data_IF_057013317308
#
_entry.id   IF_057013317308
#
_cell.length_a   1.000
_cell.length_b   1.000
_cell.length_c   1.000
_cell.angle_alpha   90.00
_cell.angle_beta   90.00
_cell.angle_gamma   90.00
#
_symmetry.space_group_name_H-M   'P 1'
#
loop_
_entity.id
_entity.type
_entity.pdbx_description
1 polymer ?
#
# COMPACT_ATOMS: atom_id res chain seq x y z
N UNK A 1 -0.77 4.42 23.77
CA UNK A 1 0.13 4.76 22.62
C UNK A 1 -0.07 3.54 21.58
N UNK A 2 0.55 2.54 22.00
CA UNK A 2 -0.11 0.89 21.68
C UNK A 2 -0.89 0.48 21.35
N UNK A 3 -1.77 0.73 21.87
CA UNK A 3 -3.12 0.01 21.10
C UNK A 3 -3.60 0.79 20.18
N UNK A 4 -3.83 2.04 20.36
CA UNK A 4 -4.27 2.91 19.01
C UNK A 4 -3.71 2.14 17.76
N UNK A 5 -2.18 1.80 17.89
CA UNK A 5 -1.45 1.46 16.90
C UNK A 5 -1.89 0.43 16.03
N UNK A 6 -2.18 -0.70 16.88
CA UNK A 6 -2.28 -2.23 17.21
C UNK A 6 -3.72 -1.96 16.44
N UNK A 7 -4.94 -1.43 17.04
CA UNK A 7 -6.17 -1.05 16.23
C UNK A 7 -6.17 -0.38 14.60
N UNK A 8 -5.15 0.37 14.84
CA UNK A 8 -4.72 0.95 13.23
C UNK A 8 -4.61 -0.15 12.29
N UNK A 9 -3.56 -0.98 12.79
CA UNK A 9 -3.08 -1.91 12.01
C UNK A 9 -4.45 -2.97 11.58
N UNK A 10 -4.61 -3.70 13.08
CA UNK A 10 -6.03 -4.09 12.45
C UNK A 10 -6.30 -3.97 11.38
N UNK A 11 -7.23 -2.77 11.64
CA UNK A 11 -8.56 -2.07 10.43
C UNK A 11 -7.69 -2.05 8.99
N UNK A 12 -6.69 -1.62 9.19
CA UNK A 12 -5.41 -1.51 8.14
C UNK A 12 -5.38 -2.82 6.82
N UNK A 13 -5.27 -3.69 8.45
CA UNK A 13 -5.14 -5.39 7.58
C UNK A 13 -6.83 -5.58 6.98
N UNK A 14 -7.86 -5.38 7.68
CA UNK A 14 -8.94 -5.51 7.63
C UNK A 14 -9.19 -4.97 6.01
N UNK A 15 -8.88 -3.73 5.70
CA UNK A 15 -9.41 -2.67 4.56
C UNK A 15 -8.73 -3.51 3.52
N UNK A 16 -7.31 -4.00 3.81
CA UNK A 16 -6.24 -4.70 2.96
C UNK A 16 -6.66 -6.16 2.56
N UNK A 17 -7.86 -6.68 3.52
CA UNK A 17 -7.46 -8.07 3.07
C UNK A 17 -9.00 -7.95 2.55
N UNK A 18 -10.13 -6.67 2.26
CA UNK A 18 -10.79 -6.93 2.27
C UNK A 18 -10.68 -6.37 0.23
N UNK A 19 -9.98 -5.00 0.31
CA UNK A 19 -9.73 -4.18 -1.15
C UNK A 19 -8.39 -4.71 -1.70
N UNK A 20 -7.62 -5.45 -0.88
CA UNK A 20 -6.29 -5.61 -2.01
C UNK A 20 -5.65 -4.37 -1.43
N UNK A 21 -5.75 -3.44 -1.05
CA UNK A 21 -5.30 -1.95 -1.36
C UNK A 21 -5.38 -1.57 0.04
N UNK A 22 -4.76 -0.06 0.35
CA UNK A 22 -5.23 0.88 1.59
C UNK A 22 -5.09 0.53 2.54
N UNK A 23 -4.24 -0.72 3.12
CA UNK A 23 -3.55 -1.08 4.34
C UNK A 23 -2.77 0.49 4.68
N UNK A 24 -2.02 1.12 4.09
CA UNK A 24 -1.11 2.39 4.41
C UNK A 24 -1.86 3.57 4.46
N UNK A 25 -2.74 3.51 3.64
CA UNK A 25 -3.87 4.61 3.65
C UNK A 25 -4.41 5.38 4.83
N UNK A 26 -4.40 4.09 5.96
CA UNK A 26 -5.45 3.87 6.75
C UNK A 26 -4.09 4.11 8.41
N UNK A 27 -3.64 3.55 8.27
CA UNK A 27 -2.21 3.69 9.16
C UNK A 27 -1.41 4.52 9.31
N UNK A 28 -0.85 4.98 7.99
CA UNK A 28 0.33 6.33 7.97
C UNK A 28 -0.38 7.29 8.51
N UNK A 29 -1.11 7.47 8.42
CA UNK A 29 -1.68 9.16 8.81
C UNK A 29 -2.09 9.21 10.47
N UNK A 30 -2.18 8.26 10.97
CA UNK A 30 -2.27 7.91 12.77
C UNK A 30 -1.35 7.38 13.33
N UNK A 31 0.10 6.91 12.46
CA UNK A 31 1.73 6.41 13.13
C UNK A 31 2.28 7.56 12.61
N UNK A 32 2.03 8.34 11.48
CA UNK A 32 2.86 9.54 11.78
C UNK A 32 2.54 10.86 12.78
N UNK A 33 1.72 10.66 12.97
CA UNK A 33 1.31 11.66 14.71
C UNK A 33 1.59 10.89 15.83
N UNK A 34 2.27 9.56 16.11
CA UNK A 34 2.39 9.09 17.18
C UNK A 34 3.90 8.90 16.93
N UNK A 35 4.39 8.41 16.12
CA UNK A 35 5.92 7.85 16.07
C UNK A 35 6.20 8.57 14.91
N UNK A 36 8.17 9.04 14.97
CA UNK A 36 8.93 8.97 13.78
C UNK A 36 8.41 8.63 12.35
N UNK A 37 8.60 9.53 11.15
CA UNK A 37 7.69 8.46 9.98
C UNK A 37 8.68 7.30 9.55
N UNK A 38 10.11 7.38 9.80
CA UNK A 38 10.51 5.96 8.96
C UNK A 38 10.68 4.97 10.51
N UNK A 39 10.35 5.13 11.47
CA UNK A 39 9.66 3.86 12.66
C UNK A 39 8.36 3.96 12.31
N UNK A 40 7.51 4.44 11.70
CA UNK A 40 6.36 3.90 10.98
C UNK A 40 6.20 3.45 10.02
N UNK A 41 6.75 3.57 8.83
CA UNK A 41 6.90 2.87 8.04
C UNK A 41 7.77 1.76 7.76
N UNK A 42 9.01 1.29 8.71
CA UNK A 42 9.67 -0.24 9.29
C UNK A 42 8.70 -0.81 10.02
N UNK A 43 8.18 -0.33 10.76
CA UNK A 43 6.97 -1.06 11.87
C UNK A 43 6.22 -1.76 10.54
N UNK A 44 5.17 -1.01 10.21
CA UNK A 44 4.49 -1.47 9.03
C UNK A 44 4.81 -2.35 8.06
N UNK A 45 5.84 -2.26 8.11
CA UNK A 45 6.40 -3.38 6.49
C UNK A 45 6.91 -4.71 7.35
N UNK A 46 7.18 -4.49 8.36
CA UNK A 46 7.15 -5.63 9.39
C UNK A 46 5.90 -6.36 9.68
N UNK A 47 4.77 -5.65 10.17
CA UNK A 47 3.78 -6.28 10.61
C UNK A 47 2.40 -6.93 9.31
N UNK A 48 2.93 -5.86 8.34
CA UNK A 48 2.32 -6.31 6.66
C UNK A 48 2.56 -7.69 6.45
N UNK A 49 3.79 -8.09 6.89
CA UNK A 49 4.46 -9.85 6.25
C UNK A 49 3.31 -11.13 6.89
N UNK A 50 2.18 -10.44 7.93
CA UNK A 50 1.16 -11.05 7.75
C UNK A 50 0.06 -11.36 6.67
N UNK A 51 0.11 -10.37 6.21
CA UNK A 51 -0.41 -10.97 4.36
C UNK A 51 0.12 -11.97 3.45
N UNK A 52 1.38 -12.39 3.84
CA UNK A 52 2.03 -12.94 3.07
C UNK A 52 1.14 -14.75 3.17
N UNK A 53 1.05 -15.11 4.72
CA UNK A 53 -0.04 -15.99 5.17
C UNK A 53 -1.49 -15.88 4.88
N UNK A 54 -1.97 -14.75 5.22
CA UNK A 54 -3.61 -14.61 4.77
C UNK A 54 -4.35 -13.95 3.79
N UNK A 55 -3.07 -13.53 2.61
CA UNK A 55 -4.24 -13.06 1.33
C UNK A 55 -3.24 -13.79 0.30
N UNK A 56 -1.75 -13.75 0.69
CA UNK A 56 -1.34 -14.37 -1.09
C UNK A 56 -1.58 -15.20 -1.63
N UNK A 57 -1.64 -16.28 -0.53
CA UNK A 57 -2.01 -18.15 -1.27
C UNK A 57 -3.65 -17.78 -2.26
N UNK A 58 -4.38 -16.97 -1.71
CA UNK A 58 -5.26 -17.47 -2.94
C UNK A 58 -5.28 -15.98 -3.52
N UNK A 59 -4.51 -15.16 -3.81
CA UNK A 59 -4.20 -14.25 -4.83
C UNK A 59 -3.49 -14.78 -5.97
N UNK A 60 -2.51 -15.47 -5.48
CA UNK A 60 -1.07 -16.41 -5.92
C UNK A 60 -1.66 -17.18 -7.85
N UNK A 61 -3.31 -17.84 -7.43
CA UNK A 61 -3.40 -18.11 -9.10
C UNK A 61 -4.10 -17.73 -9.69
N UNK A 62 -4.24 -16.88 -9.41
CA UNK A 62 -5.48 -15.52 -9.90
C UNK A 62 -4.79 -14.46 -10.63
N UNK A 63 -3.41 -14.58 -10.02
CA UNK A 63 -2.53 -13.49 -10.82
C UNK A 63 -1.96 -13.66 -12.28
N UNK A 64 -1.56 -12.70 -13.13
CA UNK A 64 -1.06 -12.25 -14.14
C UNK A 64 0.71 -12.10 -13.30
N UNK A 65 1.37 -13.66 -13.69
CA UNK A 65 2.78 -13.77 -13.16
C UNK A 65 3.71 -12.53 -13.63
N UNK A 66 3.41 -12.66 -15.17
CA UNK A 66 4.30 -11.27 -15.96
C UNK A 66 4.08 -10.16 -15.48
N UNK A 67 2.48 -10.40 -15.67
CA UNK A 67 2.55 -8.74 -15.07
C UNK A 67 3.06 -8.31 -14.15
N UNK A 68 2.18 -9.24 -12.87
CA UNK A 68 2.91 -8.89 -11.66
C UNK A 68 3.97 -9.01 -11.10
N UNK A 69 4.93 -9.95 -12.29
CA UNK A 69 6.84 -9.84 -11.36
C UNK A 69 7.36 -8.82 -12.13
N UNK A 70 6.91 -8.42 -13.32
CA UNK A 70 7.73 -6.81 -13.86
C UNK A 70 7.57 -5.85 -12.72
N UNK A 71 5.96 -5.74 -12.98
CA UNK A 71 5.83 -4.90 -11.19
C UNK A 71 6.40 -4.69 -9.82
N UNK A 72 7.01 -6.04 -9.74
CA UNK A 72 7.37 -6.07 -8.61
C UNK A 72 8.93 -5.49 -9.02
N UNK A 73 9.01 -6.36 -9.88
CA UNK A 73 10.69 -6.15 -10.01
C UNK A 73 11.45 -4.46 -10.50
N UNK A 74 10.76 -3.81 -10.86
CA UNK A 74 10.57 -2.23 -10.84
C UNK A 74 10.24 -1.62 -9.47
N UNK A 75 9.47 -2.34 -8.83
CA UNK A 75 9.04 -1.67 -7.61
C UNK A 75 10.12 -1.72 -6.60
N UNK A 76 10.92 -2.99 -6.53
CA UNK A 76 11.89 -3.15 -5.75
C UNK A 76 13.23 -2.46 -6.41
N UNK A 77 13.59 -2.13 -7.56
CA UNK A 77 14.43 -1.41 -7.89
C UNK A 77 14.70 -0.10 -7.96
N UNK A 78 12.88 0.78 -7.50
CA UNK A 78 13.31 1.96 -6.99
C UNK A 78 12.69 2.65 -5.88
N UNK A 79 12.42 0.94 -4.97
CA UNK A 79 12.47 1.41 -3.98
C UNK A 79 13.49 2.38 -2.72
N UNK A 80 14.63 1.58 -3.26
CA UNK A 80 15.86 2.65 -2.45
C UNK A 80 15.91 3.93 -2.38
N UNK A 81 15.50 4.37 -4.18
CA UNK A 81 15.16 5.80 -3.90
C UNK A 81 14.19 6.90 -3.24
N UNK A 82 13.64 5.98 -3.21
CA UNK A 82 12.41 6.25 -2.58
C UNK A 82 12.47 6.24 -0.50
N UNK A 83 13.00 5.29 -0.42
CA UNK A 83 13.94 4.97 1.03
C UNK A 83 14.84 6.11 1.25
N UNK A 84 15.76 6.53 0.69
CA UNK A 84 16.44 7.76 0.48
C UNK A 84 15.99 9.19 -0.01
N UNK A 85 14.83 9.33 0.15
CA UNK A 85 13.84 10.33 -0.52
C UNK A 85 13.49 10.67 0.74
N UNK A 86 12.95 9.36 2.14
CA UNK A 86 12.22 9.46 2.96
C UNK A 86 12.95 10.01 4.53
N UNK A 87 14.58 9.62 4.32
CA UNK A 87 15.52 10.00 5.02
C UNK A 87 15.90 11.57 4.78
N UNK A 88 15.78 11.93 3.57
CA UNK A 88 16.56 13.28 3.49
C UNK A 88 15.50 14.38 3.13
N UNK A 89 14.63 13.88 3.20
CA UNK A 89 13.37 15.23 2.73
C UNK A 89 12.57 15.88 4.18
N UNK A 90 12.73 16.73 3.94
CA UNK A 90 11.39 17.41 4.85
C UNK A 90 10.32 16.64 4.89
N UNK A 91 9.77 16.43 6.26
CA UNK A 91 8.73 15.78 6.38
C UNK A 91 7.50 16.57 6.04
N UNK A 92 7.39 17.71 5.76
CA UNK A 92 6.31 18.52 5.46
C UNK A 92 6.03 18.82 3.83
N UNK A 93 7.40 18.40 3.38
CA UNK A 93 7.36 18.35 1.90
C UNK A 93 6.82 17.04 1.75
N UNK A 94 6.66 15.97 1.98
CA UNK A 94 6.47 14.46 1.97
C UNK A 94 5.73 14.57 2.41
N UNK A 95 4.46 14.47 3.11
CA UNK A 95 3.52 14.64 3.36
C UNK A 95 2.41 15.50 2.30
N UNK A 96 2.84 16.69 2.00
CA UNK A 96 2.07 17.41 0.86
C UNK A 96 2.19 16.52 -0.58
N UNK A 97 3.54 16.21 -1.31
CA UNK A 97 3.75 15.30 -2.45
C UNK A 97 2.86 13.90 -2.30
N UNK A 98 2.76 13.74 -0.87
CA UNK A 98 2.02 12.37 -0.52
C UNK A 98 0.28 12.60 -1.10
N UNK A 99 0.21 13.85 -0.30
CA UNK A 99 -1.33 14.11 -0.59
C UNK A 99 -1.86 14.33 -1.80
N UNK A 100 -0.44 15.12 -2.84
CA UNK A 100 -0.59 15.50 -4.07
C UNK A 100 -1.14 14.38 -5.19
N UNK A 101 -0.33 13.19 -4.60
CA UNK A 101 -0.82 11.95 -5.09
C UNK A 101 -2.16 11.19 -5.00
N UNK A 102 -2.23 11.32 -3.99
CA UNK A 102 -3.51 10.72 -3.16
C UNK A 102 -4.72 11.19 -3.77
N UNK A 103 -4.50 12.74 -4.01
CA UNK A 103 -5.68 13.70 -4.42
C UNK A 103 -6.05 13.75 -6.28
N UNK A 104 -4.31 13.17 -6.80
CA UNK A 104 -4.54 13.04 -8.36
C UNK A 104 -5.29 11.96 -8.93
N UNK A 105 -4.86 10.58 -7.59
CA UNK A 105 -5.40 9.30 -7.85
C UNK A 105 -7.11 9.49 -7.61
N UNK A 106 -7.08 10.05 -6.90
CA UNK A 106 -8.82 10.08 -6.49
C UNK A 106 -9.45 11.13 -7.50
N UNK A 107 -8.94 12.22 -8.13
CA UNK A 107 -9.46 12.93 -9.01
C UNK A 107 -9.63 12.19 -10.67
N UNK A 108 -8.68 11.33 -10.57
CA UNK A 108 -8.28 10.25 -12.02
C UNK A 108 -10.06 9.58 -11.89
N UNK A 109 -9.91 8.99 -10.62
CA UNK A 109 -10.64 7.88 -10.49
C UNK A 109 -12.07 8.19 -10.63
N UNK A 110 -12.62 9.86 -9.96
CA UNK A 110 -14.08 10.17 -9.75
C UNK A 110 -14.72 10.44 -11.19
N UNK A 111 -13.42 10.78 -12.32
CA UNK A 111 -13.56 11.19 -13.71
C UNK A 111 -13.75 10.18 -14.32
N UNK A 112 -13.98 8.83 -13.82
CA UNK A 112 -14.42 7.60 -14.23
C UNK A 112 -12.74 7.42 -15.58
N UNK A 113 -11.86 7.92 -15.44
CA UNK A 113 -10.32 7.78 -16.05
C UNK A 113 -10.40 6.12 -16.83
N UNK A 114 -10.01 5.76 -17.78
CA UNK A 114 -10.22 4.53 -17.83
C UNK A 114 -9.18 4.25 -19.01
N UNK A 115 -7.88 3.36 -19.26
CA UNK A 115 -7.44 3.49 -19.88
C UNK A 115 -7.63 2.22 -21.23
N UNK A 116 -7.92 2.56 -22.25
CA UNK A 116 -8.06 2.23 -23.26
C UNK A 116 -6.99 1.00 -24.17
N UNK A 117 -5.99 1.20 -23.42
CA UNK A 117 -5.06 0.18 -24.72
C UNK A 117 -4.49 -1.18 -23.10
N UNK A 118 -4.50 -2.26 -24.08
CA UNK A 118 -3.96 -3.49 -22.86
C UNK A 118 -3.02 -3.04 -22.72
N UNK A 119 -1.89 -2.97 -21.44
CA UNK A 119 -1.05 -2.99 -20.55
C UNK A 119 -0.11 -3.59 -21.20
N UNK A 120 0.88 -2.85 -21.47
CA UNK A 120 2.16 -3.63 -21.95
C UNK A 120 3.30 -3.43 -20.95
N UNK A 121 4.63 -4.30 -21.18
CA UNK A 121 6.04 -4.05 -20.76
C UNK A 121 6.31 -2.39 -20.13
N UNK A 122 6.28 -1.22 -20.44
CA UNK A 122 6.12 0.12 -20.77
C UNK A 122 5.22 0.39 -19.33
N UNK A 123 3.90 0.24 -19.59
CA UNK A 123 3.08 0.60 -18.63
C UNK A 123 3.33 -0.28 -16.98
N UNK A 124 3.53 -1.50 -17.46
CA UNK A 124 3.52 -2.49 -15.82
C UNK A 124 5.19 -1.82 -15.51
N UNK A 125 6.16 -1.98 -15.92
CA UNK A 125 7.43 -0.76 -15.46
C UNK A 125 7.26 0.51 -14.82
N UNK A 126 6.30 1.57 -15.21
CA UNK A 126 6.36 2.92 -14.85
C UNK A 126 5.18 2.59 -13.85
N UNK A 127 4.37 1.94 -13.62
CA UNK A 127 3.20 1.37 -12.85
C UNK A 127 4.20 0.64 -11.15
N UNK A 128 5.32 -0.06 -11.57
CA UNK A 128 5.78 -0.98 -10.56
C UNK A 128 6.94 0.27 -10.02
N UNK A 129 7.72 1.16 -11.33
CA UNK A 129 8.43 1.99 -10.39
C UNK A 129 7.78 2.90 -9.83
N UNK A 130 6.44 3.43 -9.96
CA UNK A 130 5.61 4.25 -8.78
C UNK A 130 5.64 3.84 -7.86
N UNK A 131 4.77 2.91 -7.69
CA UNK A 131 4.59 1.96 -6.18
C UNK A 131 6.40 1.87 -5.61
N UNK A 132 7.01 1.41 -5.81
CA UNK A 132 8.51 0.95 -5.26
C UNK A 132 8.94 2.52 -4.84
N UNK A 133 9.27 3.72 -5.95
CA UNK A 133 8.80 4.92 -5.00
C UNK A 133 8.40 5.48 -4.04
N UNK A 134 7.12 5.46 -4.14
CA UNK A 134 6.23 5.99 -3.46
C UNK A 134 6.21 4.86 -1.71
N UNK A 135 6.08 3.78 -1.75
CA UNK A 135 6.38 2.71 -0.82
C UNK A 135 7.48 3.12 -0.18
N UNK A 136 8.95 3.08 -0.71
CA UNK A 136 9.97 3.46 -0.13
C UNK A 136 10.18 4.93 0.34
N UNK A 137 9.48 5.89 -0.33
CA UNK A 137 9.52 7.27 0.09
C UNK A 137 8.70 7.30 1.66
N UNK A 138 7.20 6.74 1.16
CA UNK A 138 6.16 7.45 2.83
C UNK A 138 5.25 6.00 2.96
N UNK A 139 5.74 4.63 2.67
CA UNK A 139 4.97 3.17 2.74
C UNK A 139 3.61 3.73 2.06
N UNK A 140 3.41 4.36 1.16
CA UNK A 140 1.77 4.49 0.43
C UNK A 140 1.93 3.58 -0.98
N UNK A 141 2.39 2.70 -1.13
CA UNK A 141 2.43 1.90 -2.36
C UNK A 141 1.14 1.65 -3.08
N UNK A 142 0.09 1.58 -2.63
CA UNK A 142 -1.78 1.54 -2.81
C UNK A 142 -1.87 2.17 -4.02
N UNK A 143 -1.91 3.86 -4.02
CA UNK A 143 -2.77 4.94 -4.86
C UNK A 143 -2.09 4.95 -5.92
N UNK A 144 -0.63 4.53 -6.75
CA UNK A 144 -0.79 4.32 -8.04
C UNK A 144 -1.21 2.84 -8.64
N UNK A 145 -1.22 1.52 -7.55
CA UNK A 145 -1.55 0.63 -7.91
C UNK A 145 -3.49 -0.01 -7.93
N UNK A 146 -3.52 0.94 -7.21
CA UNK A 146 -5.17 1.06 -7.25
C UNK A 146 -5.73 1.83 -8.75
N UNK A 147 -5.19 3.03 -8.66
CA UNK A 147 -5.48 3.90 -9.94
C UNK A 147 -5.66 2.75 -11.57
N UNK A 148 -3.95 1.97 -11.65
CA UNK A 148 -3.83 0.96 -12.16
C UNK A 148 -4.90 0.09 -12.19
N UNK A 149 -5.36 -0.58 -11.19
CA UNK A 149 -6.22 -1.24 -10.78
C UNK A 149 -7.42 -1.10 -11.67
N UNK A 150 -8.47 0.29 -11.31
CA UNK A 150 -9.85 0.54 -11.13
C UNK A 150 -9.64 1.08 -12.67
N UNK A 151 -8.32 1.77 -13.06
CA UNK A 151 -8.76 2.32 -14.60
C UNK A 151 -8.54 1.01 -15.61
N UNK A 152 -8.50 0.13 -15.72
CA UNK A 152 -8.30 -0.84 -16.53
C UNK A 152 -9.07 -2.11 -16.48
N UNK A 153 -9.82 -2.23 -17.98
CA UNK A 153 -10.70 -3.22 -18.39
C UNK A 153 -10.70 -5.01 -18.02
N UNK A 154 -9.29 -5.30 -17.52
CA UNK A 154 -8.97 -6.59 -16.91
C UNK A 154 -10.16 -7.45 -15.95
N UNK A 155 -10.16 -7.97 -15.82
CA UNK A 155 -11.04 -9.04 -14.69
C UNK A 155 -10.58 -8.59 -13.13
N UNK A 156 -11.88 -8.05 -12.61
CA UNK A 156 -11.16 -7.08 -11.00
C UNK A 156 -10.22 -8.37 -10.23
N UNK A 157 -10.91 -9.82 -10.14
CA UNK A 157 -10.15 -10.84 -9.31
C UNK A 157 -8.72 -10.97 -9.69
N UNK A 158 -8.48 -10.88 -11.25
CA UNK A 158 -6.87 -10.55 -11.72
C UNK A 158 -6.60 -9.56 -11.07
N UNK A 159 -6.50 -8.67 -11.18
CA UNK A 159 -6.38 -6.94 -11.02
C UNK A 159 -5.96 -6.67 -9.72
N UNK A 160 -6.76 -7.67 -8.97
CA UNK A 160 -6.98 -7.47 -7.36
C UNK A 160 -6.00 -8.29 -6.70
N UNK A 161 -5.86 -9.46 -7.55
CA UNK A 161 -4.74 -10.35 -7.66
C UNK A 161 -3.13 -9.97 -7.75
N UNK A 162 -3.05 -9.06 -8.81
CA UNK A 162 -1.67 -8.26 -9.18
C UNK A 162 -1.03 -7.54 -7.93
N UNK A 163 -2.64 -6.89 -7.27
CA UNK A 163 -2.18 -5.45 -6.75
C UNK A 163 -1.70 -6.29 -5.16
N UNK A 164 -2.46 -7.42 -4.95
CA UNK A 164 -1.99 -8.28 -3.63
C UNK A 164 -0.46 -8.69 -3.69
N UNK A 165 0.09 -8.77 -4.37
CA UNK A 165 0.87 -10.08 -4.88
C UNK A 165 2.58 -8.58 -4.59
N UNK A 166 2.09 -7.78 -5.72
CA UNK A 166 3.10 -6.69 -5.87
C UNK A 166 3.45 -5.95 -4.40
N UNK A 167 2.24 -5.41 -3.40
CA UNK A 167 2.29 -4.77 -2.54
C UNK A 167 2.87 -5.53 -1.51
N UNK A 168 2.26 -6.89 -1.02
CA UNK A 168 3.06 -7.56 0.14
C UNK A 168 4.33 -7.89 0.13
N UNK A 169 4.51 -8.63 -1.49
CA UNK A 169 6.05 -8.51 -1.72
C UNK A 169 6.91 -7.39 -1.89
N UNK A 170 6.25 -6.34 -2.22
CA UNK A 170 7.29 -4.86 -1.95
C UNK A 170 7.48 -4.32 -0.81
N UNK A 171 6.28 -4.39 0.27
CA UNK A 171 6.47 -4.11 1.48
C UNK A 171 7.40 -5.02 2.67
N UNK A 172 7.74 -6.73 2.30
CA UNK A 172 8.82 -7.51 2.18
C UNK A 172 9.99 -7.27 1.55
N UNK A 173 10.46 -6.49 0.59
CA UNK A 173 11.50 -6.42 -0.10
C UNK A 173 11.94 -4.82 0.86
N UNK A 174 10.97 -3.90 1.08
CA UNK A 174 11.31 -2.93 1.59
C UNK A 174 12.28 -2.87 3.04
N UNK A 175 12.06 -4.12 3.42
CA UNK A 175 12.69 -4.16 5.18
C UNK A 175 14.23 -4.39 4.95
N UNK A 176 14.62 -4.76 3.66
CA UNK A 176 16.09 -5.34 3.45
C UNK A 176 16.89 -3.72 2.91
N UNK A 177 15.81 -3.24 2.39
CA UNK A 177 16.16 -1.89 1.14
C UNK A 177 16.63 -0.52 2.49
N UNK A 178 15.82 -0.84 3.85
CA UNK A 178 15.91 -0.04 4.97
C UNK A 178 16.47 -0.35 5.96
N UNK A 179 16.99 -1.67 5.73
CA UNK A 179 17.90 -2.04 6.60
C UNK A 179 19.11 -1.75 6.21
N UNK A 180 19.64 -1.65 4.60
CA UNK A 180 21.01 -1.43 4.15
C UNK A 180 21.23 0.40 4.44
N UNK A 181 20.42 0.85 4.66
CA UNK A 181 20.33 1.98 4.80
C UNK A 181 20.81 2.83 5.93
N UNK A 182 20.72 1.81 7.01
CA UNK A 182 20.62 2.02 8.35
C UNK A 182 18.88 2.92 8.88
N UNK A 183 17.92 2.43 8.29
CA UNK A 183 16.39 2.82 8.89
C UNK A 183 15.56 2.12 9.13
N UNK A 184 16.26 1.15 9.34
CA UNK A 184 16.17 0.15 10.85
C UNK A 184 16.40 0.22 12.06
N UNK A 185 14.98 0.48 12.97
CA UNK A 185 15.34 0.01 14.37
C UNK A 185 15.00 -0.86 15.18
N UNK A 186 15.63 -1.21 16.44
CA UNK A 186 15.19 -2.51 17.08
C UNK A 186 13.65 -2.56 17.26
N UNK A 187 13.32 -0.96 17.69
CA UNK A 187 12.05 -0.92 18.23
C UNK A 187 10.76 -0.71 17.21
N UNK A 188 10.92 -0.20 15.89
CA UNK A 188 10.15 -0.46 14.79
C UNK A 188 10.30 -1.83 14.46
N UNK A 189 11.35 -2.95 14.35
CA UNK A 189 11.03 -4.18 14.40
C UNK A 189 9.84 -5.28 15.40
N UNK A 190 10.12 -5.15 16.53
CA UNK A 190 9.59 -5.17 17.89
C UNK A 190 7.69 -4.79 17.63
N UNK A 191 7.94 -3.04 17.50
CA UNK A 191 6.45 -2.81 17.11
C UNK A 191 5.63 -3.56 16.09
N UNK A 192 6.75 -3.77 15.37
CA UNK A 192 5.95 -4.57 13.88
C UNK A 192 5.63 -5.96 14.50
N UNK A 193 6.28 -6.44 14.54
CA UNK A 193 6.23 -8.04 15.41
C UNK A 193 4.91 -8.11 16.19
N UNK A 194 4.60 -6.77 17.30
CA UNK A 194 3.62 -6.93 18.21
C UNK A 194 2.40 -6.64 17.18
N UNK A 195 2.20 -5.77 16.24
CA UNK A 195 1.24 -6.01 15.41
C UNK A 195 1.14 -6.25 14.29
N UNK A 196 1.77 -7.51 14.36
CA UNK A 196 1.55 -8.32 12.83
C UNK A 196 0.93 -9.87 13.30
N UNK A 197 0.17 -9.94 14.35
CA UNK A 197 -1.08 -10.76 14.46
C UNK A 197 -2.74 -9.90 14.26
N UNK A 198 -2.44 -8.68 14.64
CA UNK A 198 -3.64 -7.34 14.50
C UNK A 198 -3.76 -7.31 12.79
N UNK A 199 -2.37 -6.75 12.12
CA UNK A 199 -2.58 -7.21 10.51
C UNK A 199 -2.92 -8.18 10.13
N UNK A 200 -2.42 -9.47 10.46
CA UNK A 200 -2.97 -10.82 9.46
C UNK A 200 -4.49 -11.09 9.96
N UNK A 201 -5.06 -11.00 11.39
CA UNK A 201 -6.36 -11.34 11.53
C UNK A 201 -7.07 -10.22 11.11
N UNK A 202 -7.14 -8.85 10.72
CA UNK A 202 -7.71 -8.22 9.88
C UNK A 202 -7.38 -8.79 8.45
N UNK A 203 -6.47 -8.96 7.73
CA UNK A 203 -6.14 -9.08 6.43
C UNK A 203 -6.92 -10.69 6.02
N UNK A 204 -7.15 -11.57 7.17
CA UNK A 204 -8.16 -12.81 7.03
C UNK A 204 -9.43 -12.33 7.35
N UNK A 205 -10.07 -11.56 8.09
CA UNK A 205 -11.51 -10.93 7.87
C UNK A 205 -11.90 -10.45 7.19
N UNK A 206 -11.05 -9.23 6.50
CA UNK A 206 -11.22 -8.55 5.30
C UNK A 206 -11.12 -9.87 4.31
N UNK A 207 -10.75 -10.34 4.02
CA UNK A 207 -10.06 -11.30 2.59
C UNK A 207 -11.51 -12.43 2.92
N UNK A 208 -12.14 -12.31 3.79
CA UNK A 208 -13.65 -13.43 3.79
C UNK A 208 -14.96 -12.34 3.70
N UNK A 209 -14.69 -11.24 3.76
CA UNK A 209 -15.72 -10.28 3.62
C UNK A 209 -15.81 -9.52 2.23
N UNK A 210 -14.65 -9.88 1.15
CA UNK A 210 -14.80 -9.58 -0.22
C UNK A 210 -15.36 -10.57 -1.32
N UNK A 211 -16.55 -10.39 -1.36
CA UNK A 211 -17.51 -10.88 -2.47
C UNK A 211 -17.25 -10.50 -3.91
N UNK A 212 -16.71 -11.25 -4.62
CA UNK A 212 -16.52 -10.77 -5.96
C UNK A 212 -17.48 -10.51 -6.89
N UNK A 213 -18.81 -10.94 -6.88
CA UNK A 213 -20.20 -10.47 -7.53
C UNK A 213 -20.57 -9.12 -6.82
N UNK A 214 -20.17 -8.39 -5.82
CA UNK A 214 -20.76 -7.01 -5.42
C UNK A 214 -19.15 -6.14 -5.68
N UNK A 215 -18.76 -6.24 -7.02
CA UNK A 215 -18.05 -4.89 -7.42
C UNK A 215 -18.31 -3.53 -7.74
N UNK A 216 -19.38 -3.37 -7.15
CA UNK A 216 -19.95 -2.05 -7.17
C UNK A 216 -19.57 -1.41 -5.44
N UNK A 217 -20.10 -2.19 -4.76
CA UNK A 217 -19.25 -1.91 -3.33
C UNK A 217 -17.77 -1.73 -3.07
N UNK A 218 -17.42 -2.60 -3.79
CA UNK A 218 -15.42 -2.78 -3.57
C UNK A 218 -15.16 -1.45 -3.86
N UNK A 219 -15.80 -0.80 -5.33
CA UNK A 219 -15.26 0.24 -5.86
C UNK A 219 -15.91 1.68 -5.12
N UNK A 220 -17.16 1.76 -4.44
CA UNK A 220 -17.18 2.82 -3.13
C UNK A 220 -16.57 2.82 -1.62
N UNK A 221 -16.40 1.30 -1.53
CA UNK A 221 -15.36 1.05 -0.18
C UNK A 221 -13.90 1.75 -0.79
N UNK A 222 -13.38 1.61 -1.87
CA UNK A 222 -11.91 2.02 -2.45
C UNK A 222 -11.73 3.57 -2.58
N UNK A 223 -13.07 4.24 -2.95
CA UNK A 223 -13.26 5.99 -2.80
C UNK A 223 -13.26 6.48 -1.77
N UNK A 224 -14.56 5.48 -0.81
CA UNK A 224 -14.38 5.97 0.96
C UNK A 224 -12.99 6.17 1.35
N UNK A 225 -12.33 5.12 1.10
CA UNK A 225 -10.72 4.91 1.72
C UNK A 225 -9.83 5.61 1.44
N UNK A 226 -9.69 5.79 -0.28
CA UNK A 226 -8.84 7.30 -0.50
C UNK A 226 -9.13 8.46 -0.34
N UNK A 227 -10.45 8.92 -0.19
CA UNK A 227 -10.94 10.18 0.30
C UNK A 227 -10.66 10.46 1.66
N UNK A 228 -11.04 9.34 2.54
CA UNK A 228 -10.46 9.86 4.15
C UNK A 228 -9.45 9.79 3.95
N UNK A 229 -8.70 9.27 3.44
CA UNK A 229 -6.84 9.43 3.65
C UNK A 229 -6.58 10.31 3.02
N UNK A 230 -6.90 10.84 1.93
CA UNK A 230 -6.74 12.37 1.47
C UNK A 230 -6.67 13.57 2.32
N UNK A 231 -8.37 13.20 2.71
CA UNK A 231 -8.44 14.71 4.05
C UNK A 231 -7.73 14.35 5.15
N UNK A 232 -7.20 13.04 5.93
CA UNK A 232 -5.90 12.70 6.72
C UNK A 232 -4.75 13.06 6.73
N UNK A 233 -4.46 12.75 4.95
CA UNK A 233 -3.46 13.57 5.17
C UNK A 233 -2.92 14.87 4.87
N UNK A 234 -3.66 15.31 4.84
CA UNK A 234 -3.45 17.37 4.76
C UNK A 234 -2.39 18.02 5.62
N UNK A 235 -1.32 18.67 5.27
CA UNK A 235 -0.63 19.16 6.84
C UNK A 235 -1.48 20.16 7.18
N UNK A 236 -2.49 20.31 7.34
CA UNK A 236 -3.22 21.58 8.19
C UNK A 236 -3.94 20.98 9.32
N UNK A 237 -3.46 19.91 9.94
CA UNK A 237 -3.86 19.13 11.13
C UNK A 237 -3.14 19.15 12.38
N UNK A 238 -1.65 19.52 11.93
CA UNK A 238 -0.45 19.97 12.93
C UNK A 238 1.07 19.12 12.40
#
# INVERSE_FOLDING_TARGET
MEIWLILTCLMAGLVYGFAGFGAALVYMPIAVALVDPVMAVAAFAVASLGSILTVVPQAWPQADRRATLTMLAAAIALEPLGVWFLRTSDPTALRWAVSCVVFVTLAALLAGWRYRQVPGLPAWLGVGAGVGFLGGSVGLNGPVLVLFQLGGRDEVARTRANTIIVLSFSSFALLPVMGLQGAVTREAVMTGFIMLPAYALGGYLGRRLFIPARAGLYRGTAYAIIGVAGVMGLPIWG
#
